data_IF_700742728821
#
_entry.id   IF_700742728821
#
_cell.length_a   1.000
_cell.length_b   1.000
_cell.length_c   1.000
_cell.angle_alpha   90.00
_cell.angle_beta   90.00
_cell.angle_gamma   90.00
#
_symmetry.space_group_name_H-M   'P 1'
#
loop_
_entity.id
_entity.type
_entity.pdbx_description
1 polymer ?
#
# COMPACT_ATOMS: atom_id res chain seq x y z
N UNK A 1 -14.89 -18.86 42.84
CA UNK A 1 -14.89 -19.35 41.33
C UNK A 1 -14.07 -18.07 40.19
N UNK A 2 -12.54 -18.72 40.17
CA UNK A 2 -12.03 -18.22 39.61
C UNK A 2 -11.90 -17.82 38.29
N UNK A 3 -11.27 -16.92 37.39
CA UNK A 3 -11.44 -16.37 36.34
C UNK A 3 -11.23 -17.85 34.97
N UNK A 4 -12.09 -18.13 34.32
CA UNK A 4 -11.37 -19.38 33.00
C UNK A 4 -10.24 -18.58 32.68
N UNK A 5 -9.16 -19.81 33.06
CA UNK A 5 -7.73 -19.57 32.16
C UNK A 5 -7.78 -20.18 30.69
N UNK A 6 -7.64 -19.18 30.37
CA UNK A 6 -7.36 -19.13 28.41
C UNK A 6 -6.60 -17.62 28.32
N UNK A 7 -5.86 -17.22 29.00
CA UNK A 7 -4.24 -15.95 28.97
C UNK A 7 -3.19 -17.18 28.90
N UNK A 8 -2.30 -16.92 27.51
CA UNK A 8 -1.23 -17.88 27.43
C UNK A 8 -1.20 -19.05 26.37
N UNK A 9 -0.80 -18.35 25.65
CA UNK A 9 -0.44 -19.57 24.13
C UNK A 9 -0.07 -17.98 23.31
N UNK A 10 -0.34 -17.20 23.03
CA UNK A 10 0.01 -16.12 22.11
C UNK A 10 0.67 -14.97 22.76
N UNK A 11 1.95 -14.95 23.16
CA UNK A 11 2.64 -13.08 23.50
C UNK A 11 1.95 -12.37 22.55
N UNK A 12 2.06 -11.63 22.61
CA UNK A 12 1.38 -10.54 21.59
C UNK A 12 3.14 -10.22 21.05
N UNK A 13 3.35 -11.01 19.77
CA UNK A 13 4.57 -10.59 18.89
C UNK A 13 3.75 -8.61 18.14
N UNK A 14 4.45 -7.93 19.20
CA UNK A 14 4.78 -6.65 18.91
C UNK A 14 4.82 -6.34 17.28
N UNK A 15 3.98 -5.93 17.13
CA UNK A 15 4.07 -5.51 15.32
C UNK A 15 5.14 -4.52 15.26
N UNK A 16 6.33 -4.20 15.31
CA UNK A 16 7.42 -3.41 15.41
C UNK A 16 7.19 -2.16 14.52
N UNK A 17 6.48 -2.72 13.47
CA UNK A 17 6.14 -1.82 11.87
C UNK A 17 5.61 -1.96 11.12
N UNK A 18 4.63 -1.84 10.34
CA UNK A 18 3.66 -1.81 9.96
C UNK A 18 3.71 -0.74 8.49
N UNK A 19 3.31 -1.29 7.19
CA UNK A 19 2.78 -0.64 5.79
C UNK A 19 1.30 -1.33 5.44
N UNK A 20 0.36 -0.59 5.34
CA UNK A 20 -0.93 -0.96 5.35
C UNK A 20 -1.91 -0.60 3.78
N UNK A 21 -2.28 -0.56 2.81
CA UNK A 21 -2.78 0.77 1.62
C UNK A 21 -4.21 -0.05 2.21
N UNK A 22 -5.11 0.56 1.89
CA UNK A 22 -6.21 1.01 1.72
C UNK A 22 -7.21 1.41 1.05
N UNK A 23 -7.58 0.61 -0.40
CA UNK A 23 -8.20 1.17 -1.52
C UNK A 23 -9.82 0.87 -0.87
N UNK A 24 -10.17 1.80 -1.25
CA UNK A 24 -11.86 2.20 -1.35
C UNK A 24 -12.25 2.88 -3.17
N UNK A 25 -13.24 1.87 -3.02
CA UNK A 25 -14.20 2.38 -4.48
C UNK A 25 -15.60 2.54 -4.88
N UNK A 26 -16.29 3.30 -5.29
CA UNK A 26 -17.42 3.46 -5.13
C UNK A 26 -17.91 3.37 -6.05
N UNK A 27 -19.39 2.78 -6.48
CA UNK A 27 -20.13 3.46 -7.91
C UNK A 27 -20.59 4.39 -8.23
N UNK A 28 -20.88 5.13 -6.98
CA UNK A 28 -21.61 6.47 -7.25
C UNK A 28 -21.23 7.28 -6.43
N UNK A 29 -20.25 7.89 -6.54
CA UNK A 29 -19.58 8.72 -5.68
C UNK A 29 -20.35 9.85 -5.79
N UNK A 30 -20.31 10.70 -4.35
CA UNK A 30 -20.72 11.98 -4.01
C UNK A 30 -20.40 12.79 -5.10
N UNK A 31 -20.99 14.15 -4.87
CA UNK A 31 -20.41 15.31 -5.58
C UNK A 31 -19.02 15.76 -5.21
N UNK A 32 -18.29 15.90 -6.37
CA UNK A 32 -16.57 16.06 -5.88
C UNK A 32 -15.97 14.92 -5.08
N UNK A 33 -16.36 13.87 -5.00
CA UNK A 33 -15.56 12.69 -4.32
C UNK A 33 -15.14 11.61 -5.07
N UNK A 34 -13.79 10.86 -4.56
CA UNK A 34 -13.57 10.12 -5.57
C UNK A 34 -14.10 8.74 -5.85
N UNK A 35 -14.52 8.33 -7.08
CA UNK A 35 -14.95 7.08 -6.70
C UNK A 35 -13.97 5.86 -6.67
N UNK A 36 -12.71 6.14 -6.65
CA UNK A 36 -11.48 5.27 -6.09
C UNK A 36 -10.16 6.59 -5.45
N UNK A 37 -9.90 5.95 -4.60
CA UNK A 37 -9.23 6.68 -3.08
C UNK A 37 -8.21 5.20 -2.71
N UNK A 38 -6.59 5.60 -2.89
CA UNK A 38 -5.91 4.97 -2.21
C UNK A 38 -5.24 5.27 -1.37
N UNK A 39 -5.29 5.25 0.11
CA UNK A 39 -4.53 5.75 1.20
C UNK A 39 -3.11 4.55 1.74
N UNK A 40 -1.89 5.03 1.67
CA UNK A 40 -1.16 3.95 1.93
C UNK A 40 -0.79 4.69 3.28
N UNK A 41 -0.27 3.43 4.46
CA UNK A 41 -0.21 4.09 5.52
C UNK A 41 1.35 3.52 6.07
N UNK A 42 2.23 3.70 6.88
CA UNK A 42 3.12 3.50 7.74
C UNK A 42 3.10 3.84 9.16
N UNK A 43 3.22 2.91 9.91
CA UNK A 43 3.12 3.10 11.15
C UNK A 43 1.74 3.68 12.04
N UNK A 44 0.38 3.66 10.79
CA UNK A 44 -0.56 4.57 11.42
C UNK A 44 -0.32 5.76 10.32
N UNK A 45 0.42 5.88 10.10
CA UNK A 45 0.70 7.50 9.57
C UNK A 45 0.52 7.83 7.92
N UNK A 46 -0.60 8.15 7.28
CA UNK A 46 -0.66 8.87 6.03
C UNK A 46 0.97 8.52 5.16
N UNK A 47 1.16 7.64 4.70
CA UNK A 47 2.53 7.74 3.62
C UNK A 47 2.33 8.51 2.31
N UNK A 48 1.17 8.03 1.73
CA UNK A 48 0.52 9.25 0.57
C UNK A 48 -1.05 9.09 0.17
N UNK A 49 -1.41 9.03 -0.84
CA UNK A 49 -2.66 9.56 -1.05
C UNK A 49 -2.69 9.48 -2.38
N UNK A 50 -3.87 8.64 -3.49
CA UNK A 50 -4.01 9.14 -4.49
C UNK A 50 -5.14 8.98 -4.53
N UNK A 51 -5.73 9.52 -5.53
CA UNK A 51 -7.45 9.87 -5.88
C UNK A 51 -7.76 9.79 -7.42
N UNK A 52 -8.76 9.59 -8.10
CA UNK A 52 -9.32 8.97 -9.62
C UNK A 52 -9.35 10.64 -10.00
N UNK A 53 -9.33 11.72 -9.06
CA UNK A 53 -9.59 13.31 -9.60
C UNK A 53 -8.29 13.48 -9.54
N UNK A 54 -7.31 13.55 -9.05
CA UNK A 54 -6.16 13.83 -9.20
C UNK A 54 -4.86 12.71 -9.80
N UNK A 55 -5.54 11.74 -10.01
CA UNK A 55 -4.38 10.86 -10.47
C UNK A 55 -3.29 10.57 -10.43
N UNK A 56 -2.78 11.08 -9.46
CA UNK A 56 -1.49 11.22 -8.96
C UNK A 56 -1.37 10.42 -7.40
N UNK A 57 -0.20 10.09 -7.02
CA UNK A 57 0.04 10.16 -5.71
C UNK A 57 1.11 11.21 -4.65
N UNK A 58 0.39 11.54 -4.31
CA UNK A 58 0.64 12.51 -3.24
C UNK A 58 0.93 12.34 -1.97
N UNK A 59 2.39 12.91 -1.06
CA UNK A 59 2.60 12.37 -0.11
C UNK A 59 1.96 13.23 1.09
N UNK A 60 1.69 12.34 1.73
CA UNK A 60 0.83 12.72 3.36
C UNK A 60 1.65 13.52 4.00
N UNK A 61 3.04 13.23 4.36
CA UNK A 61 3.94 13.28 4.78
C UNK A 61 5.10 14.92 4.35
N UNK A 62 5.38 16.05 4.99
CA UNK A 62 6.21 17.08 4.38
C UNK A 62 7.53 16.50 3.79
N UNK A 63 8.03 15.73 5.17
CA UNK A 63 9.08 14.92 4.84
C UNK A 63 9.35 13.84 3.10
N UNK A 64 8.51 12.83 3.37
CA UNK A 64 8.53 12.57 1.94
C UNK A 64 8.54 12.95 0.95
N UNK A 65 7.73 14.06 1.06
CA UNK A 65 7.85 15.30 -0.49
C UNK A 65 9.19 15.90 -0.56
N UNK A 66 10.05 15.58 0.43
CA UNK A 66 11.20 16.49 0.15
C UNK A 66 12.81 15.38 0.31
N UNK A 67 12.13 14.43 0.82
CA UNK A 67 13.13 12.94 0.42
C UNK A 67 13.02 12.31 -0.54
N UNK A 68 11.85 11.46 -1.38
CA UNK A 68 11.37 11.44 -2.15
C UNK A 68 11.96 11.59 -3.68
N UNK A 69 12.32 11.24 -4.44
CA UNK A 69 12.43 11.69 -6.03
C UNK A 69 11.42 11.54 -6.52
N UNK A 70 11.18 12.47 -7.78
CA UNK A 70 10.13 12.04 -8.92
C UNK A 70 9.47 11.05 -9.75
N UNK A 71 10.45 9.95 -9.44
CA UNK A 71 10.65 8.91 -9.89
C UNK A 71 10.05 7.63 -8.98
N UNK A 72 9.74 7.87 -8.13
CA UNK A 72 9.60 6.98 -6.97
C UNK A 72 8.08 7.10 -6.87
N UNK A 73 7.46 8.55 -6.73
CA UNK A 73 5.98 9.27 -7.13
C UNK A 73 5.74 9.04 -8.45
N UNK A 74 6.25 8.97 -9.41
CA UNK A 74 5.86 8.42 -10.84
C UNK A 74 5.64 6.82 -10.79
N UNK A 75 6.67 6.24 -10.08
CA UNK A 75 6.20 4.31 -9.78
C UNK A 75 4.80 4.21 -9.07
N UNK A 76 4.69 5.10 -7.97
CA UNK A 76 3.84 4.83 -7.03
C UNK A 76 2.67 5.30 -7.71
N UNK A 77 2.44 6.62 -8.45
CA UNK A 77 1.50 7.04 -9.47
C UNK A 77 1.10 5.82 -10.66
N UNK A 78 2.17 4.99 -10.85
CA UNK A 78 1.97 4.24 -11.97
C UNK A 78 0.91 3.00 -11.54
N UNK A 79 1.84 2.18 -10.79
CA UNK A 79 0.73 1.62 -9.78
C UNK A 79 -0.70 1.83 -9.52
N UNK A 80 -1.19 2.55 -8.59
CA UNK A 80 -1.86 3.25 -8.32
C UNK A 80 -2.92 3.10 -9.11
N UNK A 81 -2.39 4.03 -10.68
CA UNK A 81 -3.86 4.48 -11.77
C UNK A 81 -3.85 2.53 -12.12
N UNK A 82 -2.88 1.87 -11.98
CA UNK A 82 -2.88 0.27 -12.42
C UNK A 82 -4.32 -0.28 -11.71
N UNK A 83 -4.22 0.21 -10.66
CA UNK A 83 -4.91 -0.56 -9.82
C UNK A 83 -6.54 0.20 -9.61
N UNK A 84 -6.54 1.12 -10.06
CA UNK A 84 -7.28 2.44 -10.80
C UNK A 84 -8.39 1.49 -11.77
N UNK A 85 -8.11 1.20 -12.56
CA UNK A 85 -8.06 0.64 -13.60
C UNK A 85 -8.78 -1.00 -13.48
N UNK A 86 -7.89 -1.94 -12.89
CA UNK A 86 -8.27 -2.77 -11.94
C UNK A 86 -9.90 -2.85 -11.36
N UNK A 87 -10.22 -1.68 -10.66
CA UNK A 87 -11.49 -1.84 -9.75
C UNK A 87 -12.85 -1.27 -10.03
N UNK A 88 -11.97 -0.48 -11.03
CA UNK A 88 -13.38 -0.43 -12.50
C UNK A 88 -13.61 -1.92 -13.13
N UNK A 89 -13.09 -2.12 -13.57
CA UNK A 89 -13.75 -4.05 -13.88
C UNK A 89 -14.23 -4.55 -12.94
N UNK A 90 -13.30 -4.20 -12.05
CA UNK A 90 -14.27 -5.17 -10.53
C UNK A 90 -15.85 -4.98 -10.48
N UNK A 91 -15.82 -3.36 -10.16
CA UNK A 91 -17.35 -2.86 -10.27
C UNK A 91 -18.20 -3.75 -10.87
N UNK A 92 -18.16 -3.36 -12.14
CA UNK A 92 -18.67 -3.81 -13.15
C UNK A 92 -19.28 -5.45 -12.88
N UNK A 93 -17.53 -6.49 -12.88
CA UNK A 93 -18.23 -7.51 -12.48
C UNK A 93 -18.68 -8.20 -11.56
N UNK A 94 -18.56 -6.98 -10.20
CA UNK A 94 -19.23 -7.72 -9.26
C UNK A 94 -20.83 -7.49 -9.13
N UNK A 95 -21.06 -6.22 -9.76
CA UNK A 95 -22.36 -5.77 -10.05
C UNK A 95 -23.02 -6.81 -11.11
N UNK A 96 -23.12 -6.99 -12.41
CA UNK A 96 -23.25 -8.81 -12.68
C UNK A 96 -23.10 -10.05 -11.58
N UNK A 97 -22.30 -9.71 -11.17
CA UNK A 97 -23.05 -11.16 -10.29
C UNK A 97 -23.60 -11.03 -9.87
N UNK A 98 -23.69 -9.99 -9.11
CA UNK A 98 -25.01 -9.99 -7.79
C UNK A 98 -26.23 -9.50 -8.63
N UNK A 99 -26.42 -9.64 -9.94
CA UNK A 99 -27.57 -9.16 -10.54
C UNK A 99 -27.89 -7.69 -10.08
N UNK A 100 -26.88 -6.26 -9.97
CA UNK A 100 -27.56 -5.36 -9.14
C UNK A 100 -26.99 -4.02 -10.56
N UNK A 101 -27.88 -3.59 -10.89
CA UNK A 101 -28.16 -3.36 -11.94
C UNK A 101 -28.22 -1.37 -11.56
N UNK A 102 -28.86 -0.73 -10.48
CA UNK A 102 -29.26 0.61 -9.53
C UNK A 102 -28.11 0.44 -8.42
N UNK A 103 -27.55 1.77 -7.79
CA UNK A 103 -27.69 1.99 -6.37
C UNK A 103 -26.10 1.75 -6.00
N UNK A 104 -25.64 2.54 -4.70
CA UNK A 104 -24.50 2.50 -4.24
C UNK A 104 -23.63 1.47 -3.33
N UNK A 105 -23.06 0.97 -4.45
CA UNK A 105 -21.91 -0.16 -4.33
C UNK A 105 -20.57 0.03 -3.78
N UNK A 106 -20.01 -0.59 -2.62
CA UNK A 106 -18.84 -0.18 -2.38
C UNK A 106 -17.86 -1.32 -1.96
N UNK A 107 -16.34 -0.94 -2.99
CA UNK A 107 -15.01 -2.27 -2.71
C UNK A 107 -14.23 -1.52 -1.80
N UNK A 108 -13.52 -2.20 -0.63
CA UNK A 108 -12.70 -1.71 0.25
C UNK A 108 -11.61 -3.18 0.04
N UNK A 109 -10.63 -2.56 -0.08
CA UNK A 109 -9.33 -4.22 0.13
C UNK A 109 -8.30 -3.50 1.11
N UNK A 110 -7.90 -4.13 2.17
CA UNK A 110 -6.60 -3.62 2.82
C UNK A 110 -5.60 -4.57 2.41
N UNK A 111 -4.48 -4.24 2.44
CA UNK A 111 -3.52 -5.11 1.97
C UNK A 111 -2.47 -4.90 2.88
N UNK A 112 -0.87 -5.21 3.22
CA UNK A 112 0.01 -4.74 3.69
C UNK A 112 1.14 -5.76 4.22
N UNK A 113 1.75 -5.20 5.32
CA UNK A 113 2.91 -6.37 5.51
C UNK A 113 3.14 -5.39 6.84
N UNK A 114 3.64 -6.36 7.71
CA UNK A 114 4.21 -6.22 9.14
C UNK A 114 5.30 -6.45 9.28
N UNK A 115 6.59 -5.95 10.10
CA UNK A 115 7.97 -6.17 10.48
C UNK A 115 7.73 -6.12 11.70
N UNK A 116 7.71 -8.24 12.21
CA UNK A 116 7.79 -7.96 13.83
C UNK A 116 9.32 -7.75 14.32
N UNK A 117 9.00 -7.78 15.61
CA UNK A 117 10.16 -7.67 16.61
C UNK A 117 11.50 -8.45 16.51
N UNK A 118 11.25 -10.19 15.65
CA UNK A 118 11.83 -11.41 15.73
C UNK A 118 12.21 -10.88 13.96
N UNK A 119 11.90 -10.26 13.84
CA UNK A 119 12.16 -10.36 12.21
C UNK A 119 11.68 -11.01 10.94
N UNK A 120 10.51 -11.35 11.51
CA UNK A 120 9.67 -12.01 10.87
C UNK A 120 8.66 -11.06 10.05
N UNK A 121 8.02 -11.46 8.98
CA UNK A 121 7.19 -10.75 8.04
C UNK A 121 6.14 -11.23 7.44
N UNK A 122 4.91 -10.57 8.20
CA UNK A 122 3.38 -11.11 7.84
C UNK A 122 2.59 -10.50 7.18
N UNK A 123 3.06 -10.51 5.62
CA UNK A 123 1.60 -9.92 5.00
C UNK A 123 0.24 -10.55 4.93
N UNK A 124 -0.64 -9.56 4.24
CA UNK A 124 -1.97 -10.07 4.83
C UNK A 124 -2.86 -8.89 3.80
N UNK A 125 -4.26 -9.58 3.31
CA UNK A 125 -5.15 -9.11 2.28
C UNK A 125 -6.34 -9.71 2.44
N UNK A 126 -6.99 -8.21 2.59
CA UNK A 126 -8.77 -8.15 3.00
C UNK A 126 -9.63 -7.80 1.97
N UNK A 127 -10.51 -8.21 1.47
CA UNK A 127 -11.70 -7.63 0.37
C UNK A 127 -12.80 -7.66 1.08
N UNK A 128 -13.44 -6.66 0.99
CA UNK A 128 -15.13 -6.44 1.53
C UNK A 128 -16.06 -5.76 0.22
N UNK A 129 -17.13 -6.31 0.20
CA UNK A 129 -17.82 -5.78 -0.83
C UNK A 129 -19.26 -5.46 -0.06
N UNK A 130 -20.20 -3.97 -0.19
CA UNK A 130 -20.85 -3.73 0.37
C UNK A 130 -20.84 -3.69 1.91
N UNK A 131 -19.64 -3.41 2.32
CA UNK A 131 -19.54 -3.52 3.91
C UNK A 131 -19.11 -4.90 4.83
N UNK A 132 -19.43 -6.02 3.61
CA UNK A 132 -19.52 -7.37 4.32
C UNK A 132 -18.45 -8.15 3.57
N UNK A 133 -17.43 -8.75 4.68
CA UNK A 133 -16.23 -9.81 4.06
C UNK A 133 -17.00 -10.21 2.68
N UNK A 134 -15.50 -10.48 1.51
CA UNK A 134 -15.70 -11.12 0.49
C UNK A 134 -14.68 -11.85 0.03
N UNK A 135 -13.06 -11.61 0.16
CA UNK A 135 -12.02 -12.85 0.10
C UNK A 135 -11.21 -12.03 1.10
N UNK A 136 -10.00 -13.29 1.18
CA UNK A 136 -9.38 -12.82 2.54
C UNK A 136 -7.91 -13.73 1.86
N UNK A 137 -6.88 -13.56 2.33
CA UNK A 137 -6.29 -14.50 1.59
C UNK A 137 -5.46 -15.28 3.15
N UNK A 138 -5.66 -16.61 3.01
CA UNK A 138 -4.59 -16.98 3.97
C UNK A 138 -3.49 -17.73 3.92
N UNK A 139 -2.41 -16.99 4.64
CA UNK A 139 -1.51 -17.34 4.60
C UNK A 139 -0.71 -18.97 5.14
N UNK A 140 -1.29 -19.24 5.74
CA UNK A 140 -0.92 -20.66 6.95
C UNK A 140 -1.39 -22.09 4.94
N UNK A 141 -2.26 -21.68 4.17
CA UNK A 141 -2.67 -22.64 3.16
C UNK A 141 -2.07 -21.84 2.06
N UNK A 142 -1.78 -20.75 2.01
CA UNK A 142 -1.41 -19.85 0.79
C UNK A 142 -2.44 -20.14 -0.60
N UNK A 143 -3.96 -20.21 0.12
CA UNK A 143 -5.08 -19.73 -0.88
C UNK A 143 -5.90 -18.72 -0.20
N UNK A 144 -7.00 -18.53 -1.09
CA UNK A 144 -8.20 -17.44 -0.74
C UNK A 144 -8.99 -17.90 -0.24
N UNK A 145 -9.45 -17.19 1.01
CA UNK A 145 -10.72 -17.92 1.39
C UNK A 145 -12.10 -17.13 1.28
N UNK A 146 -13.07 -17.28 0.79
CA UNK A 146 -14.29 -16.67 -0.01
C UNK A 146 -15.09 -16.83 1.01
N UNK A 147 -16.26 -15.58 1.49
CA UNK A 147 -17.51 -15.71 2.41
C UNK A 147 -18.09 -15.93 1.37
N UNK A 148 -18.78 -15.88 0.65
CA UNK A 148 -19.97 -16.25 -0.25
C UNK A 148 -20.09 -17.10 -1.64
N UNK A 149 -20.80 -17.30 -2.27
CA UNK A 149 -20.80 -17.82 -3.78
C UNK A 149 -19.61 -16.61 -4.58
N UNK A 150 -20.70 -15.04 -4.22
CA UNK A 150 -20.03 -14.85 -5.48
C UNK A 150 -18.46 -14.72 -5.71
N UNK A 151 -18.02 -14.57 -3.87
CA UNK A 151 -16.61 -14.81 -3.66
C UNK A 151 -15.89 -16.39 -3.68
N UNK A 152 -16.69 -17.10 -4.00
CA UNK A 152 -15.80 -18.27 -4.39
C UNK A 152 -16.08 -18.46 -6.34
N UNK A 153 -16.72 -17.94 -6.62
CA UNK A 153 -16.49 -17.50 -8.24
C UNK A 153 -15.48 -16.50 -8.65
N UNK A 154 -15.45 -15.38 -8.22
CA UNK A 154 -14.45 -14.74 -8.39
C UNK A 154 -13.15 -14.69 -7.83
N UNK A 155 -13.10 -16.25 -6.24
CA UNK A 155 -11.30 -16.87 -6.25
C UNK A 155 -11.46 -17.67 -7.37
N UNK A 156 -12.13 -18.15 -7.75
CA UNK A 156 -11.76 -19.24 -9.04
C UNK A 156 -11.64 -18.64 -10.60
N UNK A 157 -11.94 -17.53 -10.49
CA UNK A 157 -11.72 -16.80 -12.01
C UNK A 157 -9.92 -16.49 -11.67
N UNK A 158 -9.84 -15.60 -10.36
CA UNK A 158 -8.70 -15.38 -9.86
C UNK A 158 -7.38 -16.68 -10.28
N UNK A 159 -7.87 -17.84 -9.78
CA UNK A 159 -6.83 -18.59 -9.79
C UNK A 159 -6.72 -19.34 -11.04
N UNK A 160 -7.93 -19.08 -12.26
CA UNK A 160 -7.27 -19.88 -13.39
C UNK A 160 -6.70 -18.64 -13.90
N UNK A 161 -6.58 -17.15 -13.33
CA UNK A 161 -6.46 -16.35 -14.38
C UNK A 161 -4.63 -16.54 -13.60
N UNK A 162 -3.60 -17.70 -13.91
CA UNK A 162 -2.80 -17.83 -12.99
C UNK A 162 -1.58 -17.12 -12.82
N UNK A 163 -1.76 -15.72 -13.34
CA UNK A 163 -0.61 -14.35 -12.85
C UNK A 163 -0.65 -13.58 -11.28
N UNK A 164 -2.38 -13.95 -11.23
CA UNK A 164 -2.42 -13.24 -9.72
C UNK A 164 -2.23 -14.03 -8.62
N UNK A 165 -1.72 -15.12 -8.25
CA UNK A 165 -0.99 -15.91 -7.06
C UNK A 165 0.29 -15.31 -7.04
N UNK A 166 1.12 -15.90 -8.18
CA UNK A 166 2.28 -15.22 -8.15
C UNK A 166 2.77 -13.86 -8.27
N UNK A 167 1.74 -13.15 -8.78
CA UNK A 167 2.36 -11.46 -8.46
C UNK A 167 2.28 -10.90 -7.24
N UNK A 168 0.39 -11.82 -6.30
CA UNK A 168 0.35 -11.30 -4.83
C UNK A 168 1.27 -11.84 -3.97
N UNK A 169 1.96 -13.11 -4.26
CA UNK A 169 3.04 -13.59 -3.74
C UNK A 169 4.94 -13.09 -3.76
N UNK A 170 4.90 -12.57 -4.83
CA UNK A 170 6.11 -11.36 -5.12
C UNK A 170 6.13 -10.05 -4.29
N UNK A 171 4.54 -9.85 -4.30
CA UNK A 171 3.94 -8.00 -3.62
C UNK A 171 4.34 -8.74 -2.17
N UNK A 172 3.63 -9.92 -1.71
CA UNK A 172 4.29 -10.38 0.03
C UNK A 172 5.58 -10.57 0.46
N UNK A 173 6.26 -11.31 -0.27
CA UNK A 173 7.50 -11.14 -0.01
C UNK A 173 8.83 -10.50 -0.35
N UNK A 174 8.77 -9.91 -0.98
CA UNK A 174 9.80 -8.92 -1.66
C UNK A 174 9.28 -7.35 -1.23
N UNK A 175 8.16 -7.03 -2.54
CA UNK A 175 7.98 -5.73 -2.58
C UNK A 175 7.19 -5.06 -1.37
N UNK A 176 6.16 -5.33 -0.75
CA UNK A 176 5.59 -4.62 0.82
C UNK A 176 6.86 -4.44 1.59
N UNK A 177 8.23 -5.03 1.95
CA UNK A 177 9.33 -4.64 2.81
C UNK A 177 10.27 -4.07 2.51
N UNK A 178 10.35 -4.42 1.14
CA UNK A 178 11.04 -3.23 0.67
C UNK A 178 10.76 -1.53 0.30
N UNK A 179 9.26 -1.26 0.53
CA UNK A 179 8.74 -0.32 0.93
C UNK A 179 8.84 0.35 2.08
N UNK A 180 8.47 -0.87 3.11
CA UNK A 180 8.25 -0.10 4.42
C UNK A 180 9.70 0.09 5.04
N UNK A 181 10.72 -0.90 4.10
CA UNK A 181 12.14 -0.32 5.20
C UNK A 181 12.52 1.05 4.54
N UNK A 182 12.58 1.39 2.81
CA UNK A 182 12.45 2.64 2.71
C UNK A 182 11.75 3.94 2.97
N UNK A 183 10.77 3.22 3.66
CA UNK A 183 9.89 4.59 3.82
C UNK A 183 9.96 4.96 5.81
N UNK A 184 10.95 3.61 6.21
CA UNK A 184 11.78 3.93 7.98
C UNK A 184 13.30 4.41 7.69
N UNK A 185 13.88 4.12 7.02
CA UNK A 185 15.45 4.83 7.02
C UNK A 185 14.81 6.76 6.35
N UNK A 186 13.86 7.11 5.54
CA UNK A 186 13.79 8.21 5.35
C UNK A 186 13.09 8.63 6.67
N UNK A 187 12.06 8.36 7.34
CA UNK A 187 11.34 8.85 8.27
C UNK A 187 12.26 8.74 9.49
N UNK A 188 13.63 7.75 9.61
CA UNK A 188 14.52 7.84 10.79
C UNK A 188 14.41 9.08 11.92
N UNK A 189 14.29 10.03 11.35
CA UNK A 189 14.12 11.06 12.60
C UNK A 189 12.91 11.56 13.17
N UNK A 190 12.01 11.33 12.70
CA UNK A 190 10.60 11.48 12.83
C UNK A 190 9.74 10.43 13.06
N UNK A 191 10.13 9.16 12.67
CA UNK A 191 9.14 7.70 13.15
C UNK A 191 9.65 6.97 14.90
N UNK A 192 10.96 7.15 14.59
CA UNK A 192 11.67 6.74 15.96
C UNK A 192 11.42 7.58 16.89
N UNK A 193 10.74 8.60 16.87
CA UNK A 193 10.80 9.37 18.15
C UNK A 193 9.64 9.12 18.80
N UNK A 194 9.02 8.67 18.52
CA UNK A 194 7.64 7.53 19.03
C UNK A 194 8.59 6.11 19.86
N UNK A 195 8.87 5.50 19.42
CA UNK A 195 9.84 4.98 20.39
C UNK A 195 10.52 4.85 22.05
N UNK A 196 10.51 6.38 21.75
CA UNK A 196 11.17 6.98 23.10
C UNK A 196 10.64 7.72 24.10
N UNK A 197 9.09 8.00 23.59
CA UNK A 197 8.13 8.93 24.00
C UNK A 197 7.56 8.33 25.04
N UNK A 198 8.11 7.56 25.72
CA UNK A 198 7.96 7.06 27.48
C UNK A 198 8.42 7.71 28.34
N UNK A 199 9.31 8.65 28.20
CA UNK A 199 9.99 9.48 29.07
C UNK A 199 10.60 10.72 28.19
N UNK A 200 9.88 11.87 28.67
CA UNK A 200 10.61 13.28 29.09
C UNK A 200 9.11 14.18 28.83
N UNK A 201 9.13 15.24 29.95
CA UNK A 201 8.42 16.80 30.26
C UNK A 201 8.80 17.18 28.80
N UNK A 202 7.46 18.14 28.67
CA UNK A 202 7.87 19.47 27.60
C UNK A 202 8.34 20.94 28.14
N UNK A 203 9.35 21.16 26.92
CA UNK A 203 9.54 22.70 26.89
C UNK A 203 8.75 23.24 25.78
N UNK A 204 8.62 24.52 26.20
CA UNK A 204 7.48 25.65 25.21
C UNK A 204 7.74 26.33 24.18
N UNK A 205 6.70 26.75 23.73
CA UNK A 205 6.27 27.94 22.40
C UNK A 205 7.56 28.52 22.16
N UNK A 206 7.86 28.76 20.64
CA UNK A 206 8.14 29.82 20.15
C UNK A 206 8.29 29.69 18.34
N UNK A 207 7.42 30.23 17.26
CA UNK A 207 7.93 30.99 16.95
C UNK A 207 7.52 30.76 15.34
N UNK A 208 6.64 31.63 14.19
CA UNK A 208 6.65 31.14 13.46
C UNK A 208 7.16 32.19 12.19
N UNK A 209 7.70 31.45 10.85
CA UNK A 209 8.18 32.42 9.87
C UNK A 209 7.05 31.35 8.38
N UNK A 210 6.69 32.10 7.75
CA UNK A 210 6.49 32.05 6.18
C UNK A 210 7.30 32.04 5.34
N UNK A 211 7.31 31.06 4.33
CA UNK A 211 8.06 31.49 3.20
C UNK A 211 7.55 30.62 2.31
N UNK A 212 6.83 31.43 1.12
CA UNK A 212 6.26 31.27 -0.11
C UNK A 212 7.18 31.68 -1.74
N UNK A 213 6.93 30.29 -2.56
CA UNK A 213 7.18 30.58 -3.64
C UNK A 213 6.82 29.21 -4.12
N UNK A 214 5.85 29.28 -5.23
CA UNK A 214 5.89 29.57 -6.91
C UNK A 214 6.66 28.14 -7.97
N UNK A 215 5.83 27.47 -8.25
CA UNK A 215 5.84 26.28 -9.32
C UNK A 215 5.71 27.19 -10.94
N UNK A 216 6.85 26.07 -11.85
CA UNK A 216 6.11 26.00 -13.37
C UNK A 216 5.85 24.32 -13.63
N UNK A 217 5.13 24.12 -14.09
CA UNK A 217 4.53 23.98 -15.48
C UNK A 217 5.82 23.25 -16.65
N UNK A 218 5.60 22.26 -17.27
CA UNK A 218 4.41 21.86 -18.47
C UNK A 218 4.74 20.37 -18.82
N UNK A 219 3.72 19.56 -19.10
CA UNK A 219 3.73 18.62 -20.63
C UNK A 219 4.79 17.99 -20.61
N UNK A 220 4.43 16.62 -21.52
CA UNK A 220 3.70 15.76 -21.81
C UNK A 220 3.97 14.60 -22.03
N UNK A 221 3.65 13.20 -22.08
CA UNK A 221 4.14 12.22 -22.82
C UNK A 221 3.56 10.36 -22.56
N UNK A 222 2.32 10.76 -23.42
CA UNK A 222 1.94 9.25 -23.25
C UNK A 222 2.90 8.15 -23.82
N UNK A 223 2.89 7.01 -23.21
CA UNK A 223 3.00 5.44 -23.91
C UNK A 223 2.64 4.40 -23.12
N UNK A 224 2.04 3.11 -23.31
CA UNK A 224 1.84 2.17 -22.27
C UNK A 224 2.78 1.19 -23.03
N UNK A 225 2.58 0.03 -21.70
CA UNK A 225 3.76 -0.87 -21.57
C UNK A 225 3.46 -1.86 -20.33
N UNK A 226 3.14 -3.13 -20.89
CA UNK A 226 2.82 -4.53 -20.22
C UNK A 226 3.69 -4.87 -18.98
N UNK A 227 3.20 -5.28 -18.06
CA UNK A 227 3.90 -6.00 -16.57
C UNK A 227 5.07 -6.46 -17.19
N UNK A 228 6.13 -6.05 -16.72
CA UNK A 228 7.79 -6.09 -16.44
C UNK A 228 8.22 -5.76 -15.51
N UNK A 229 8.70 -6.52 -14.34
CA UNK A 229 9.36 -6.17 -13.43
C UNK A 229 10.42 -5.97 -13.68
N UNK A 230 11.13 -4.45 -13.22
CA UNK A 230 12.40 -3.81 -13.17
C UNK A 230 12.37 -3.63 -11.48
N UNK A 231 13.21 -4.71 -10.88
CA UNK A 231 13.65 -4.69 -9.68
C UNK A 231 15.58 -4.43 -9.94
N UNK A 232 16.13 -3.99 -8.88
CA UNK A 232 17.52 -3.68 -9.06
C UNK A 232 18.46 -2.78 -10.14
N UNK A 233 18.71 -1.78 -9.98
CA UNK A 233 20.54 -1.30 -9.60
C UNK A 233 20.02 0.07 -8.21
N UNK A 234 20.33 -0.32 -7.05
CA UNK A 234 21.00 0.02 -6.33
C UNK A 234 22.40 -0.60 -5.68
N UNK A 235 23.20 -1.24 -5.96
CA UNK A 235 24.49 -1.69 -5.42
C UNK A 235 25.62 -0.67 -5.62
N UNK A 236 25.93 0.33 -4.66
CA UNK A 236 27.09 1.35 -4.92
C UNK A 236 28.56 0.64 -5.29
N UNK A 237 29.16 1.46 -5.81
CA UNK A 237 30.31 1.78 -6.39
C UNK A 237 30.96 3.14 -5.72
N UNK A 238 31.82 3.14 -4.55
CA UNK A 238 32.90 3.96 -4.58
C UNK A 238 34.46 3.68 -5.45
N UNK A 239 35.03 4.30 -5.98
CA UNK A 239 35.97 4.56 -6.30
C UNK A 239 36.90 3.71 -7.18
N UNK A 240 37.42 4.41 -8.19
CA UNK A 240 38.97 3.18 -8.94
C UNK A 240 38.77 2.95 -10.24
N UNK A 241 39.11 4.34 -10.67
CA UNK A 241 40.21 3.97 -11.87
C UNK A 241 41.27 3.02 -11.87
N UNK A 242 41.23 2.06 -13.50
CA UNK A 242 42.31 2.25 -14.36
C UNK A 242 41.86 1.02 -15.40
N UNK A 243 42.69 1.94 -16.50
CA UNK A 243 42.30 1.11 -17.64
C UNK A 243 43.21 -0.59 -17.50
N UNK A 244 42.79 -1.55 -19.00
CA UNK A 244 43.72 -1.30 -19.69
C UNK A 244 42.67 -2.76 -20.80
N UNK A 245 42.96 -2.47 -22.00
CA UNK A 245 42.09 -3.70 -23.13
C UNK A 245 42.83 -4.58 -23.69
N UNK A 246 42.63 -4.92 -24.92
CA UNK A 246 41.80 -6.75 -24.83
C UNK A 246 42.66 -8.00 -25.50
N UNK A 247 42.43 -9.25 -25.25
CA UNK A 247 42.48 -10.03 -26.32
C UNK A 247 41.15 -10.94 -25.86
#
# INVERSE_FOLDING_TARGET
>A
HGPPALALLLGPLSCLHSRRVLDTVVSEPGPGLPWYRRVVYVDDQVNYVYTSETQQAKPGLVWMAQKEGLEFWDEMTWWAQRYQKWYNASLNTLSQLYNQTEGFHIIQTIFGCDLREDSTIQAFYQDSYDGRDFLTFDKETMTWVAADIGAQITKRRWHAEVDDIQGWKHFQEETCISWLRSALEFGKETLQRKGKAGRQDPPRSGGRRQGRLQAPSTQAGVWGGTWRGAAARRSGRRGGESRAEPQ
#
